data_IF_196418492657
#
_entry.id   IF_196418492657
#
_cell.length_a   1.000
_cell.length_b   1.000
_cell.length_c   1.000
_cell.angle_alpha   90.00
_cell.angle_beta   90.00
_cell.angle_gamma   90.00
#
_symmetry.space_group_name_H-M   'P 1'
#
loop_
_entity.id
_entity.type
_entity.pdbx_description
1 polymer ?
#
# COMPACT_ATOMS: atom_id res chain seq x y z
N UNK A 1 -19.41 2.56 -8.20
CA UNK A 1 -18.22 2.94 -8.72
C UNK A 1 -17.74 4.26 -8.54
N UNK A 2 -17.05 4.39 -8.13
CA UNK A 2 -16.03 5.55 -7.90
C UNK A 2 -15.19 6.61 -9.22
N UNK A 3 -15.70 7.49 -9.82
CA UNK A 3 -14.62 8.25 -10.74
C UNK A 3 -12.99 7.66 -10.51
N UNK A 4 -11.92 7.94 -11.03
CA UNK A 4 -10.53 7.27 -11.00
C UNK A 4 -10.21 8.48 -10.08
N UNK A 5 -10.51 9.59 -10.04
CA UNK A 5 -9.61 11.05 -9.36
C UNK A 5 -10.55 11.19 -7.78
N UNK A 6 -11.77 9.96 -7.77
CA UNK A 6 -12.26 9.77 -6.64
C UNK A 6 -11.12 8.84 -5.60
N UNK A 7 -10.95 7.77 -6.41
CA UNK A 7 -10.15 6.54 -6.27
C UNK A 7 -8.65 7.17 -6.03
N UNK A 8 -8.18 7.87 -6.30
CA UNK A 8 -7.01 8.49 -6.17
C UNK A 8 -6.78 9.55 -5.25
N UNK A 9 -7.90 10.22 -4.61
CA UNK A 9 -8.29 10.22 -3.09
C UNK A 9 -8.11 9.59 -2.14
N UNK A 10 -9.01 8.46 -2.38
CA UNK A 10 -9.11 7.78 -1.34
C UNK A 10 -7.81 6.76 -1.42
N UNK A 11 -6.65 6.54 -2.48
CA UNK A 11 -5.62 6.16 -2.42
C UNK A 11 -4.23 7.01 -1.06
N UNK A 12 -4.45 7.89 -1.73
CA UNK A 12 -3.70 9.54 -0.69
C UNK A 12 -4.03 9.15 0.43
N UNK A 13 -5.75 9.42 0.67
CA UNK A 13 -6.30 9.19 2.16
C UNK A 13 -5.79 7.57 2.80
N UNK A 14 -5.49 6.12 2.09
CA UNK A 14 -5.58 5.03 2.35
C UNK A 14 -3.35 5.08 3.46
N UNK A 15 -2.75 5.45 2.38
CA UNK A 15 -1.11 5.74 2.81
C UNK A 15 -1.23 6.69 3.46
N UNK A 16 -1.67 7.68 3.68
CA UNK A 16 -1.61 8.56 4.57
C UNK A 16 -1.73 8.32 6.33
N UNK A 17 -3.23 6.87 6.30
CA UNK A 17 -3.16 6.70 7.36
C UNK A 17 -2.13 5.52 7.40
N UNK A 18 -1.71 4.96 7.04
CA UNK A 18 -0.20 4.11 6.69
C UNK A 18 0.25 4.63 7.32
N UNK A 19 0.77 6.12 7.16
CA UNK A 19 1.77 6.71 7.62
C UNK A 19 1.58 6.89 8.99
N UNK A 20 0.41 7.26 9.60
CA UNK A 20 -0.07 7.47 10.94
C UNK A 20 0.09 6.45 11.67
N UNK A 21 0.17 5.24 11.33
CA UNK A 21 0.40 3.85 11.66
C UNK A 21 1.48 3.66 12.46
N UNK A 22 2.78 4.52 11.60
CA UNK A 22 4.51 3.96 12.17
C UNK A 22 5.14 5.62 11.84
N UNK A 23 4.89 6.30 11.47
CA UNK A 23 5.54 7.61 11.85
C UNK A 23 5.95 7.94 13.24
N UNK A 24 5.73 7.92 14.69
CA UNK A 24 5.99 7.84 15.54
C UNK A 24 7.23 6.55 15.99
N UNK A 25 7.02 5.91 15.42
CA UNK A 25 7.83 4.62 15.44
C UNK A 25 8.90 4.78 15.54
N UNK A 26 9.96 4.08 16.41
CA UNK A 26 11.26 3.81 16.33
C UNK A 26 11.65 3.03 15.23
N UNK A 27 13.28 3.21 14.80
CA UNK A 27 13.91 2.47 14.19
C UNK A 27 13.88 0.59 14.69
N UNK A 28 14.04 0.52 15.34
CA UNK A 28 13.60 -0.81 16.39
C UNK A 28 11.98 -1.12 16.50
N UNK A 29 11.33 -0.74 16.68
CA UNK A 29 10.05 -1.18 16.94
C UNK A 29 9.52 -1.47 15.02
N UNK A 30 9.85 -0.33 14.28
CA UNK A 30 9.62 -0.80 12.85
C UNK A 30 10.09 -1.91 11.80
N UNK A 31 11.25 -2.65 12.93
CA UNK A 31 11.58 -3.84 12.46
C UNK A 31 11.57 -4.91 13.14
N UNK A 32 11.31 -4.83 14.27
CA UNK A 32 10.83 -5.71 15.53
C UNK A 32 9.52 -6.55 14.92
N UNK A 33 9.88 -7.84 15.01
CA UNK A 33 8.72 -8.89 15.30
C UNK A 33 9.04 -9.77 15.83
N UNK A 34 7.15 -10.46 16.42
CA UNK A 34 6.68 -11.29 17.57
C UNK A 34 7.76 -12.85 17.19
N UNK A 35 7.92 -13.33 16.09
CA UNK A 35 8.55 -14.94 15.93
C UNK A 35 8.89 -14.62 14.52
N UNK A 36 9.32 -15.62 14.09
CA UNK A 36 10.68 -16.02 12.65
C UNK A 36 9.07 -15.72 11.39
N UNK A 37 7.97 -16.30 12.06
CA UNK A 37 6.89 -16.15 11.38
C UNK A 37 5.46 -15.39 10.84
N UNK A 38 6.43 -14.25 11.42
CA UNK A 38 5.59 -12.97 11.50
C UNK A 38 6.57 -11.95 10.92
N UNK A 39 6.01 -10.91 9.80
CA UNK A 39 6.68 -9.93 9.40
C UNK A 39 6.43 -9.00 10.31
N UNK A 40 7.26 -7.75 10.50
CA UNK A 40 7.83 -6.55 10.74
C UNK A 40 6.97 -5.32 10.32
N UNK A 41 6.60 -4.37 11.01
CA UNK A 41 5.58 -3.30 9.65
C UNK A 41 6.61 -2.67 9.36
N UNK A 42 8.12 -2.61 8.69
CA UNK A 42 8.98 -2.07 8.31
C UNK A 42 8.35 -3.23 7.06
N UNK A 43 8.51 -4.59 6.83
CA UNK A 43 8.09 -5.05 5.87
C UNK A 43 6.89 -4.77 4.97
N UNK A 44 5.55 -4.74 5.45
CA UNK A 44 4.33 -4.74 5.40
C UNK A 44 4.08 -3.11 4.63
N UNK A 45 4.82 -2.22 5.10
CA UNK A 45 5.13 -0.59 4.33
C UNK A 45 6.10 -0.83 2.73
N UNK A 46 6.92 -1.32 2.79
CA UNK A 46 7.51 -2.33 1.63
C UNK A 46 6.57 -2.94 0.34
N UNK A 47 5.76 -3.97 1.42
CA UNK A 47 4.78 -4.39 0.72
C UNK A 47 3.80 -4.26 0.03
N UNK A 48 3.14 -3.03 0.77
CA UNK A 48 2.15 -2.20 0.09
C UNK A 48 2.64 -1.61 -1.30
N UNK A 49 3.57 -1.10 -0.99
CA UNK A 49 3.99 -0.48 -2.65
C UNK A 49 4.60 -1.30 -3.18
N UNK A 50 5.45 -2.44 -2.96
CA UNK A 50 5.73 -3.40 -3.75
C UNK A 50 4.87 -3.80 -4.62
N UNK A 51 3.57 -4.02 -4.21
CA UNK A 51 1.91 -4.93 -5.03
C UNK A 51 1.44 -3.77 -6.17
N UNK A 52 1.43 -2.24 -5.64
CA UNK A 52 0.90 -1.03 -5.66
C UNK A 52 1.33 -1.26 -7.21
N UNK A 53 2.77 -1.15 -7.31
CA UNK A 53 3.52 -0.89 -8.68
C UNK A 53 3.67 -2.38 -9.40
N UNK A 54 3.70 -3.54 -8.96
CA UNK A 54 3.56 -4.72 -9.86
C UNK A 54 2.67 -5.04 -10.44
N UNK A 55 1.53 -4.53 -9.63
CA UNK A 55 -0.21 -4.73 -10.33
C UNK A 55 -0.12 -3.32 -11.43
N UNK A 56 0.35 -2.18 -11.23
CA UNK A 56 -0.29 -0.92 -12.21
C UNK A 56 1.02 -1.06 -13.38
N UNK A 57 1.90 -1.86 -13.05
CA UNK A 57 3.08 -1.63 -14.22
C UNK A 57 2.88 -3.23 -15.49
N UNK A 58 2.13 -3.89 -14.67
CA UNK A 58 1.93 -5.03 -15.00
C UNK A 58 0.66 -5.70 -16.11
N UNK A 59 -0.65 -4.29 -15.46
CA UNK A 59 -1.59 -4.28 -16.11
C UNK A 59 -1.80 -3.24 -16.46
N UNK A 60 -1.50 -2.18 -16.94
CA UNK A 60 -1.57 -0.98 -17.20
C UNK A 60 -0.38 -0.24 -18.43
N UNK A 61 1.04 -0.84 -18.20
CA UNK A 61 1.79 -0.35 -19.08
C UNK A 61 3.37 -0.95 -18.41
N UNK A 62 4.06 -1.32 -18.95
CA UNK A 62 5.63 -2.31 -18.64
C UNK A 62 6.36 -1.21 -18.22
N UNK A 63 6.61 -0.56 -17.00
CA UNK A 63 7.50 -0.05 -16.15
C UNK A 63 8.71 -1.07 -15.54
N UNK A 64 9.83 -0.61 -15.53
CA UNK A 64 11.01 -1.08 -14.46
C UNK A 64 10.48 -0.39 -13.08
N UNK A 65 11.08 -1.70 -12.16
CA UNK A 65 11.06 -1.62 -10.54
C UNK A 65 11.70 -0.60 -10.53
N UNK A 66 11.10 0.69 -9.30
CA UNK A 66 12.17 1.84 -9.03
C UNK A 66 13.18 1.29 -8.25
N UNK A 67 12.87 0.17 -7.44
CA UNK A 67 14.16 -0.67 -6.27
C UNK A 67 13.93 -2.10 -6.56
N UNK A 68 14.81 -2.58 -7.50
CA UNK A 68 14.53 -3.97 -8.20
C UNK A 68 14.75 -5.31 -7.06
N UNK A 69 15.93 -4.20 -6.28
CA UNK A 69 16.05 -5.49 -5.36
C UNK A 69 15.43 -5.43 -3.84
N UNK A 70 14.07 -4.51 -3.53
CA UNK A 70 13.18 -4.27 -2.81
C UNK A 70 11.81 -5.35 -3.25
N UNK A 71 12.14 -5.93 -4.45
CA UNK A 71 11.09 -6.61 -5.18
C UNK A 71 11.03 -8.05 -4.99
N UNK A 72 12.25 -8.65 -4.59
CA UNK A 72 12.19 -9.78 -4.45
C UNK A 72 11.99 -9.99 -2.76
N UNK A 73 12.47 -8.95 -1.66
CA UNK A 73 12.24 -9.24 -0.35
C UNK A 73 10.83 -8.33 -0.06
N UNK A 74 10.14 -8.40 -0.60
CA UNK A 74 8.72 -7.64 -0.48
C UNK A 74 7.54 -8.61 -1.38
N UNK A 75 8.21 -9.48 -1.83
CA UNK A 75 7.16 -10.43 -2.53
C UNK A 75 6.52 -11.16 -1.34
N UNK A 76 5.30 -11.33 -1.31
CA UNK A 76 4.96 -12.19 -0.26
C UNK A 76 4.59 -13.60 -0.61
N UNK A 77 5.24 -13.86 -1.91
CA UNK A 77 5.32 -15.49 -1.75
C UNK A 77 6.60 -16.08 -1.56
N UNK A 78 7.44 -15.24 -1.13
CA UNK A 78 8.83 -15.55 0.08
C UNK A 78 7.83 -15.81 1.28
N UNK A 79 8.32 -16.64 1.94
CA UNK A 79 7.81 -17.33 3.05
C UNK A 79 8.54 -15.75 4.43
N UNK A 80 7.59 -15.61 5.74
CA UNK A 80 8.10 -15.11 6.61
C UNK A 80 9.63 -15.34 6.95
N UNK A 81 10.17 -15.91 7.03
CA UNK A 81 11.29 -16.62 7.81
C UNK A 81 12.20 -16.73 6.88
N UNK A 82 11.99 -16.05 5.38
CA UNK A 82 12.95 -15.73 4.89
C UNK A 82 13.23 -14.45 4.26
N UNK A 83 12.27 -13.18 4.79
CA UNK A 83 12.06 -11.90 4.59
C UNK A 83 13.25 -11.66 5.36
N UNK A 84 14.55 -11.50 4.89
CA UNK A 84 15.93 -11.42 5.82
C UNK A 84 15.99 -9.54 6.58
N UNK A 85 17.08 -9.18 6.30
CA UNK A 85 17.34 -8.17 6.54
C UNK A 85 16.65 -6.86 6.38
N UNK A 86 15.81 -6.60 6.82
CA UNK A 86 15.15 -5.10 6.33
C UNK A 86 15.98 -3.48 5.93
N UNK A 87 15.59 -3.17 4.55
CA UNK A 87 16.02 -1.79 4.21
C UNK A 87 15.81 -0.69 5.32
N UNK A 88 16.58 0.85 5.90
CA UNK A 88 16.37 1.43 6.36
C UNK A 88 15.03 2.42 6.20
N UNK A 89 14.68 2.76 7.05
CA UNK A 89 13.48 3.57 7.20
C UNK A 89 13.39 4.57 6.11
N UNK A 90 14.26 4.81 5.66
CA UNK A 90 14.82 6.14 4.39
C UNK A 90 14.07 5.57 3.12
N UNK A 91 14.97 4.73 2.73
CA UNK A 91 14.68 3.35 1.99
C UNK A 91 13.48 2.88 1.52
N UNK A 92 13.00 2.84 2.67
CA UNK A 92 11.27 2.75 1.98
C UNK A 92 10.60 3.49 2.32
N UNK A 93 10.79 4.49 3.04
CA UNK A 93 9.78 5.78 2.68
C UNK A 93 10.07 6.15 1.15
N UNK A 94 11.13 6.45 0.41
CA UNK A 94 11.74 6.88 -0.84
C UNK A 94 11.17 6.07 -1.73
N UNK A 95 11.02 4.89 -1.37
CA UNK A 95 10.33 3.40 -2.44
C UNK A 95 8.80 3.67 -2.36
N UNK A 96 8.34 3.85 -1.21
CA UNK A 96 6.76 4.30 -0.98
C UNK A 96 6.37 5.81 -1.84
N UNK A 97 6.58 6.71 -1.41
CA UNK A 97 7.20 7.75 -2.40
C UNK A 97 7.12 7.55 -3.58
N UNK A 98 7.97 7.32 -4.16
CA UNK A 98 8.27 6.99 -5.29
C UNK A 98 7.25 5.90 -6.15
N UNK A 99 6.63 5.02 -5.88
CA UNK A 99 5.79 4.19 -5.94
C UNK A 99 4.31 5.16 -6.14
N UNK A 100 4.19 5.48 -5.13
CA UNK A 100 2.97 6.52 -4.99
C UNK A 100 2.95 7.71 -6.67
N UNK A 101 3.94 8.03 -6.70
CA UNK A 101 4.03 9.39 -7.94
C UNK A 101 4.00 8.60 -8.84
N UNK A 102 4.63 7.32 -9.79
CA UNK A 102 4.11 6.31 -10.69
C UNK A 102 2.57 5.86 -10.59
N UNK A 103 2.03 5.63 -9.59
CA UNK A 103 0.24 5.27 -9.49
C UNK A 103 -0.01 6.39 -9.76
N UNK A 104 -0.29 7.46 -9.70
CA UNK A 104 -0.38 8.42 -9.61
C UNK A 104 -0.65 9.14 -11.37
N UNK A 105 0.86 9.39 -11.94
CA UNK A 105 1.21 9.44 -13.33
C UNK A 105 0.75 8.78 -14.30
N UNK A 106 0.84 7.44 -13.97
CA UNK A 106 -0.10 6.22 -14.94
C UNK A 106 -1.32 6.37 -14.35
N UNK A 107 -1.51 6.36 -13.87
CA UNK A 107 -3.40 6.66 -13.51
C UNK A 107 -4.11 7.95 -14.20
N UNK A 108 -3.41 9.20 -13.75
CA UNK A 108 -3.66 10.41 -14.56
C UNK A 108 -3.16 10.12 -16.00
N UNK A 109 -2.42 9.62 -16.65
CA UNK A 109 -1.97 9.65 -18.03
C UNK A 109 -3.79 8.73 -18.31
N UNK A 110 -4.00 7.75 -17.72
CA UNK A 110 -5.00 6.94 -18.23
C UNK A 110 -6.17 8.12 -18.34
N UNK A 111 -6.80 8.72 -16.80
CA UNK A 111 -8.06 9.65 -16.59
C UNK A 111 -7.48 10.49 -17.66
N UNK A 112 -6.75 11.16 -18.38
CA UNK A 112 -6.52 12.14 -19.31
C UNK A 112 -6.57 11.92 -20.73
N UNK A 113 -6.68 10.27 -20.94
CA UNK A 113 -6.79 9.44 -22.43
C UNK A 113 -5.52 9.57 -22.81
N UNK A 114 -4.26 9.81 -22.69
CA UNK A 114 -2.94 9.81 -22.96
C UNK A 114 -2.86 8.33 -23.44
N UNK A 115 -3.19 7.62 -23.48
CA UNK A 115 -3.18 5.91 -23.62
C UNK A 115 -3.29 5.34 -24.36
N UNK A 116 -3.48 4.09 -25.21
CA UNK A 116 -3.85 2.88 -25.82
C UNK A 116 -4.97 2.36 -25.43
N UNK A 117 -6.26 2.74 -25.85
CA UNK A 117 -7.48 1.86 -25.39
C UNK A 117 -7.89 2.80 -23.99
N UNK A 118 -8.11 3.87 -23.93
CA UNK A 118 -8.38 5.16 -22.41
C UNK A 118 -9.87 4.58 -21.96
N UNK A 119 -10.88 4.10 -22.60
CA UNK A 119 -11.89 3.51 -22.39
C UNK A 119 -11.60 2.16 -21.35
N UNK A 120 -11.09 1.33 -21.91
CA UNK A 120 -10.86 0.15 -21.31
C UNK A 120 -10.12 0.50 -20.26
N UNK A 121 -8.57 0.51 -20.58
CA UNK A 121 -7.84 1.26 -19.28
C UNK A 121 -8.60 2.19 -18.29
N UNK A 122 -9.54 2.76 -18.56
CA UNK A 122 -10.01 3.34 -17.27
C UNK A 122 -11.09 2.31 -16.67
N UNK A 123 -11.63 1.15 -16.62
CA UNK A 123 -12.07 0.34 -16.37
C UNK A 123 -11.11 -0.13 -15.58
N UNK A 124 -9.84 -0.71 -16.31
CA UNK A 124 -9.42 -1.77 -15.58
C UNK A 124 -8.84 -0.91 -14.14
N UNK A 125 -8.55 0.37 -14.71
CA UNK A 125 -7.58 1.45 -13.42
C UNK A 125 -8.67 1.37 -12.40
N UNK A 126 -9.55 1.32 -12.34
CA UNK A 126 -10.84 1.65 -11.13
C UNK A 126 -10.86 0.46 -10.59
N UNK A 127 -11.01 -0.69 -11.35
CA UNK A 127 -10.59 -1.66 -10.40
C UNK A 127 -9.33 -2.49 -9.65
N UNK A 128 -8.32 -2.07 -10.47
CA UNK A 128 -7.03 -1.70 -9.58
C UNK A 128 -6.79 -0.85 -8.50
N UNK A 129 -7.10 0.26 -8.69
CA UNK A 129 -7.06 1.52 -7.14
C UNK A 129 -7.83 0.92 -6.85
N UNK A 130 -9.18 0.55 -6.47
CA UNK A 130 -10.21 -0.32 -5.59
C UNK A 130 -9.93 -1.48 -4.67
N UNK A 131 -8.97 -2.44 -5.58
CA UNK A 131 -8.28 -3.86 -4.89
C UNK A 131 -6.92 -3.06 -4.17
N UNK A 132 -6.05 -2.33 -4.67
CA UNK A 132 -4.60 -1.86 -4.15
C UNK A 132 -5.22 -1.05 -2.89
N UNK A 133 -6.40 -0.07 -2.73
CA UNK A 133 -6.64 1.13 -1.26
C UNK A 133 -7.07 -0.51 -0.47
N UNK A 134 -7.74 -1.02 -0.79
CA UNK A 134 -8.13 -2.27 0.24
C UNK A 134 -6.68 -3.19 0.26
N UNK A 135 -6.28 -3.06 -0.18
CA UNK A 135 -5.00 -4.19 -0.13
C UNK A 135 -4.07 -2.97 1.12
N UNK A 136 -4.11 -2.00 0.61
CA UNK A 136 -3.48 -0.84 2.14
C UNK A 136 -4.11 -1.11 3.22
N UNK A 137 -5.46 -1.17 3.16
CA UNK A 137 -5.97 -1.11 4.21
C UNK A 137 -6.11 -2.34 5.07
N UNK A 138 -6.02 -3.78 4.29
CA UNK A 138 -5.83 -4.66 4.98
C UNK A 138 -4.08 -5.09 5.71
N UNK A 139 -2.98 -4.31 4.69
CA UNK A 139 -1.96 -4.33 5.72
C UNK A 139 -1.89 -3.23 6.69
N UNK A 140 -2.93 -2.30 6.98
CA UNK A 140 -3.27 -1.37 8.13
C UNK A 140 -3.60 -1.97 9.74
N UNK A 141 -4.63 -2.81 8.91
CA UNK A 141 -5.24 -3.69 10.24
C UNK A 141 -4.10 -4.56 11.08
N UNK A 142 -3.49 -4.74 10.16
CA UNK A 142 -1.98 -5.69 10.82
C UNK A 142 -1.32 -4.86 11.60
N UNK A 143 -0.71 -3.95 11.25
CA UNK A 143 -0.04 -2.83 10.99
C UNK A 143 -0.25 -2.47 12.61
N UNK A 144 -1.82 -2.01 12.72
CA UNK A 144 -2.54 -1.63 14.03
C UNK A 144 -2.81 -2.77 14.97
N UNK A 145 -2.73 -4.13 14.82
CA UNK A 145 -2.78 -5.18 15.93
C UNK A 145 -1.19 -5.05 16.59
N UNK A 146 -0.17 -5.11 15.38
CA UNK A 146 1.39 -4.80 16.00
C UNK A 146 1.07 -3.41 16.78
N UNK A 147 1.22 -2.65 16.57
CA UNK A 147 1.02 -1.19 17.17
C UNK A 147 0.62 -1.12 18.67
N UNK A 148 -0.41 -1.55 18.65
CA UNK A 148 -1.51 -1.32 20.03
C UNK A 148 -1.24 -2.76 20.54
N UNK A 149 -1.38 -3.71 20.15
CA UNK A 149 -1.22 -5.04 21.07
C UNK A 149 0.02 -5.58 21.36
N UNK A 150 1.42 -5.41 20.93
CA UNK A 150 2.24 -5.70 20.94
C UNK A 150 3.45 -4.59 21.50
N UNK A 151 3.29 -3.31 20.91
CA UNK A 151 4.46 -2.15 20.75
C UNK A 151 3.13 -1.31 22.08
N UNK A 152 2.47 -1.48 22.31
CA UNK A 152 1.54 -0.68 23.06
C UNK A 152 1.44 0.88 23.16
N UNK A 153 1.70 1.36 21.36
CA UNK A 153 0.75 2.76 21.20
C UNK A 153 -0.81 2.61 20.96
N UNK A 154 -0.96 3.86 20.93
CA UNK A 154 -2.30 4.16 20.58
C UNK A 154 -2.69 4.07 19.13
N UNK A 155 -3.85 3.87 18.66
CA UNK A 155 -4.34 4.43 17.18
C UNK A 155 -4.47 5.36 16.45
N UNK A 156 -4.06 5.92 15.85
CA UNK A 156 -5.35 6.74 15.01
C UNK A 156 -6.41 7.27 14.93
N UNK A 157 -7.08 7.71 14.57
CA UNK A 157 -8.37 7.83 14.31
C UNK A 157 -8.35 6.99 12.61
N UNK A 158 -9.67 6.60 12.65
CA UNK A 158 -10.00 5.61 11.09
C UNK A 158 -9.89 7.14 10.35
N UNK A 159 -9.32 6.65 8.89
CA UNK A 159 -9.49 7.49 7.91
C UNK A 159 -11.12 8.15 8.04
N UNK A 160 -11.49 9.31 7.66
CA UNK A 160 -12.76 10.29 7.46
C UNK A 160 -13.35 10.06 5.64
N UNK A 161 -14.00 9.14 5.67
CA UNK A 161 -14.74 8.93 3.94
C UNK A 161 -15.44 8.31 4.28
N UNK A 162 -16.91 8.87 3.47
CA UNK A 162 -18.49 8.38 3.68
C UNK A 162 -18.21 6.80 2.88
N UNK A 163 -16.98 6.29 1.54
CA UNK A 163 -16.51 5.21 1.03
C UNK A 163 -16.04 4.51 2.02
N UNK A 164 -15.55 4.38 3.35
CA UNK A 164 -14.91 3.87 3.77
C UNK A 164 -15.91 2.96 4.89
N UNK A 165 -15.81 1.75 5.07
CA UNK A 165 -16.52 0.65 6.21
C UNK A 165 -15.90 -0.43 6.65
N UNK A 166 -16.11 -0.40 7.91
CA UNK A 166 -15.35 -2.02 8.23
C UNK A 166 -16.45 -3.25 8.17
N UNK A 167 -15.66 -4.12 7.63
CA UNK A 167 -15.96 -4.96 7.10
C UNK A 167 -15.18 -6.46 7.86
N UNK A 168 -16.10 -6.95 8.77
CA UNK A 168 -14.80 -8.49 9.19
C UNK A 168 -13.57 -7.74 10.03
N UNK A 169 -13.45 -6.52 10.23
CA UNK A 169 -12.84 -5.92 11.27
C UNK A 169 -11.69 -4.91 10.03
N UNK A 170 -12.03 -5.00 9.06
CA UNK A 170 -11.28 -4.56 7.99
C UNK A 170 -11.67 -3.19 7.62
N UNK A 171 -10.57 -2.14 7.54
CA UNK A 171 -11.32 -1.04 6.92
C UNK A 171 -11.75 -1.85 4.97
N UNK A 172 -12.65 -0.91 4.41
CA UNK A 172 -12.27 -1.31 3.17
C UNK A 172 -13.44 -0.05 2.64
N UNK A 173 -13.04 0.25 1.46
CA UNK A 173 -13.23 1.15 0.59
C UNK A 173 -14.62 0.18 -0.61
N UNK A 174 -15.99 0.39 -0.15
CA UNK A 174 -16.86 -0.54 -0.53
C UNK A 174 -17.57 0.73 -1.26
N UNK A 175 -17.88 0.53 -3.01
CA UNK A 175 -17.99 1.59 -3.87
C UNK A 175 -18.99 0.50 -4.92
N UNK A 176 -19.71 -0.68 -4.20
CA UNK A 176 -20.67 -1.17 -4.99
C UNK A 176 -21.89 -0.84 -5.08
#
# INVERSE_FOLDING_TARGET
>A
MLQIDALLREYDRARAYTDELWKDLTPDEVTWRPHENSSAIGWHLGHQAHVAHFMIRNLTAAEPSPDPELDALMDSANPERFRGALPTIRRLTDFRTTVAERVHARIGDIAAGRVGAPTQLTIVATHLLTALINHEYQHDQWISEVRAGDLGHALPSDPDSEHIRRIDGYLVVDVL
#
